data_IF_386513112834
#
_entry.id   IF_386513112834
#
_cell.length_a   1.000
_cell.length_b   1.000
_cell.length_c   1.000
_cell.angle_alpha   90.00
_cell.angle_beta   90.00
_cell.angle_gamma   90.00
#
_symmetry.space_group_name_H-M   'P 1'
#
loop_
_entity.id
_entity.type
_entity.pdbx_description
1 polymer ?
#
# COMPACT_ATOMS: atom_id res chain seq x y z
N UNK A 1 0.20 -3.32 -11.06
CA UNK A 1 0.44 -1.96 -10.15
C UNK A 1 1.64 -1.39 -11.65
N UNK A 2 1.57 0.14 -11.67
CA UNK A 2 2.77 0.72 -12.32
C UNK A 2 4.32 0.83 -11.98
N UNK A 3 5.25 0.67 -12.48
CA UNK A 3 6.25 0.73 -12.51
C UNK A 3 6.14 1.41 -11.12
N UNK A 4 6.34 2.90 -11.46
CA UNK A 4 6.90 3.77 -10.33
C UNK A 4 6.14 3.48 -8.99
N UNK A 5 4.95 3.20 -9.31
CA UNK A 5 4.06 2.67 -7.82
C UNK A 5 4.75 1.33 -7.25
N UNK A 6 5.15 0.56 -8.38
CA UNK A 6 6.03 -1.04 -7.69
C UNK A 6 7.41 -0.45 -7.08
N UNK A 7 7.90 0.25 -7.80
CA UNK A 7 9.35 0.85 -7.27
C UNK A 7 9.01 1.27 -5.54
N UNK A 8 8.03 2.30 -5.50
CA UNK A 8 7.56 2.63 -4.19
C UNK A 8 6.95 2.05 -3.42
N UNK A 9 6.44 1.06 -3.52
CA UNK A 9 5.88 -0.41 -2.73
C UNK A 9 7.05 -1.48 -2.58
N UNK A 10 7.90 -1.74 -3.20
CA UNK A 10 9.35 -2.24 -2.89
C UNK A 10 9.77 -2.23 -2.12
N UNK A 11 10.22 -0.71 -2.01
CA UNK A 11 10.61 0.29 -0.97
C UNK A 11 10.53 0.04 0.51
N UNK A 12 9.23 0.07 0.19
CA UNK A 12 8.34 0.40 1.46
C UNK A 12 8.05 -1.24 2.43
N UNK A 13 8.05 -1.99 1.24
CA UNK A 13 7.86 -3.34 1.81
C UNK A 13 9.54 -3.69 2.78
N UNK A 14 10.51 -3.74 2.31
CA UNK A 14 11.62 -3.64 2.44
C UNK A 14 12.04 -3.31 3.47
N UNK A 15 11.15 -1.72 3.96
CA UNK A 15 12.07 -1.15 4.71
C UNK A 15 10.63 -1.22 6.02
N UNK A 16 9.52 -1.70 5.68
CA UNK A 16 8.11 -2.19 6.75
C UNK A 16 9.07 -2.72 8.25
N UNK A 17 9.26 -2.34 9.11
CA UNK A 17 9.00 -3.49 10.12
C UNK A 17 8.07 -3.54 10.90
N UNK A 18 7.45 -3.16 12.22
CA UNK A 18 6.40 -3.56 12.93
C UNK A 18 5.57 -2.04 12.97
N UNK A 19 6.09 -0.85 12.34
CA UNK A 19 5.25 0.52 12.21
C UNK A 19 5.45 0.74 11.22
N UNK A 20 4.51 1.37 10.56
CA UNK A 20 4.65 2.60 9.23
C UNK A 20 4.80 3.70 9.71
N UNK A 21 5.93 4.48 9.32
CA UNK A 21 5.78 5.94 9.29
C UNK A 21 4.42 6.58 8.61
N UNK A 22 4.64 7.85 8.91
CA UNK A 22 3.73 8.74 8.68
C UNK A 22 3.58 8.63 6.93
N UNK A 23 5.09 8.75 6.12
CA UNK A 23 5.36 9.32 4.87
C UNK A 23 4.76 7.46 4.54
N UNK A 24 5.14 6.13 5.02
CA UNK A 24 4.44 4.81 4.47
C UNK A 24 3.29 5.06 4.34
N UNK A 25 2.23 5.08 5.63
CA UNK A 25 1.26 5.03 5.99
C UNK A 25 0.38 6.21 4.95
N UNK A 26 0.97 7.44 4.48
CA UNK A 26 0.23 8.05 3.40
C UNK A 26 0.24 6.93 1.95
N UNK A 27 1.48 6.82 1.96
CA UNK A 27 1.39 5.94 0.47
C UNK A 27 0.43 4.63 0.22
N UNK A 28 0.49 4.47 1.45
CA UNK A 28 -0.50 2.95 1.46
C UNK A 28 -1.91 3.58 1.45
N UNK A 29 -2.11 4.12 1.69
CA UNK A 29 -3.73 4.96 1.81
C UNK A 29 -3.56 5.06 0.24
N UNK A 30 -2.79 6.16 -0.17
CA UNK A 30 -2.74 6.67 -1.57
C UNK A 30 -2.80 5.58 -2.79
N UNK A 31 -2.23 4.58 -2.97
CA UNK A 31 -2.15 3.43 -3.89
C UNK A 31 -3.56 2.86 -3.40
N UNK A 32 -4.17 2.55 -1.85
CA UNK A 32 -5.03 2.01 -2.26
C UNK A 32 -6.21 2.30 -2.75
N UNK A 33 -6.36 3.67 -2.47
CA UNK A 33 -7.04 4.71 -3.36
C UNK A 33 -7.00 4.82 -4.73
N UNK A 34 -6.00 4.44 -5.01
CA UNK A 34 -5.94 4.89 -6.71
C UNK A 34 -6.26 3.30 -7.18
N UNK A 35 -5.83 1.87 -6.50
CA UNK A 35 -6.35 0.87 -7.30
C UNK A 35 -7.69 0.18 -7.01
N UNK A 36 -7.93 0.41 -6.00
CA UNK A 36 -9.06 0.24 -5.24
C UNK A 36 -10.27 1.54 -5.70
N UNK A 37 -10.23 2.08 -6.19
CA UNK A 37 -11.05 3.32 -6.75
C UNK A 37 -11.82 3.36 -5.88
N UNK A 38 -11.74 3.87 -4.73
CA UNK A 38 -12.29 5.15 -3.57
C UNK A 38 -11.21 6.38 -2.86
N UNK A 39 -12.41 7.09 -2.66
CA UNK A 39 -11.52 8.08 -2.28
C UNK A 39 -10.79 8.31 -1.20
N UNK A 40 -9.56 9.42 -1.64
CA UNK A 40 -8.17 9.00 -0.45
C UNK A 40 -8.93 8.75 1.17
N UNK A 41 -8.51 8.28 2.01
CA UNK A 41 -8.52 8.51 3.56
C UNK A 41 -7.33 8.09 4.12
N UNK A 42 -7.67 8.11 5.85
CA UNK A 42 -6.43 7.80 6.39
C UNK A 42 -7.39 6.92 7.31
N UNK A 43 -7.33 5.49 7.56
CA UNK A 43 -7.96 5.09 8.76
C UNK A 43 -7.51 5.51 9.60
N UNK A 44 -8.12 5.42 10.99
CA UNK A 44 -7.67 5.57 12.55
C UNK A 44 -6.14 4.43 12.85
N UNK A 45 -5.24 5.14 13.08
CA UNK A 45 -4.22 4.48 13.76
C UNK A 45 -4.44 3.49 14.91
N UNK A 46 -5.41 3.40 15.58
CA UNK A 46 -5.70 3.34 17.05
C UNK A 46 -6.36 1.81 16.55
N UNK A 47 -6.52 1.57 15.33
CA UNK A 47 -6.88 -0.15 14.55
C UNK A 47 -6.17 -0.21 13.33
N UNK A 48 -5.21 -0.99 13.60
CA UNK A 48 -4.29 -1.21 12.85
C UNK A 48 -4.33 -2.52 11.83
N UNK A 49 -6.00 -2.90 12.41
CA UNK A 49 -6.06 -3.97 11.32
C UNK A 49 -6.55 -3.94 9.67
N UNK A 50 -7.26 -2.39 9.80
CA UNK A 50 -7.28 -2.37 8.13
C UNK A 50 -6.22 -1.89 7.56
N UNK A 51 -5.42 -1.24 8.35
CA UNK A 51 -4.76 -1.03 7.04
C UNK A 51 -3.30 -2.02 6.90
N UNK A 52 -3.52 -3.02 8.07
CA UNK A 52 -2.95 -4.26 7.71
C UNK A 52 -3.58 -5.15 6.17
N UNK A 53 -5.15 -4.95 6.33
CA UNK A 53 -5.53 -5.39 5.26
C UNK A 53 -4.70 -4.75 3.65
N UNK A 54 -5.14 -3.50 4.17
CA UNK A 54 -4.78 -2.61 2.55
C UNK A 54 -3.15 -3.04 2.27
N UNK A 55 -2.48 -3.42 3.28
CA UNK A 55 -0.89 -4.06 2.98
C UNK A 55 -0.98 -4.96 2.37
N UNK A 56 -1.79 -5.62 2.85
CA UNK A 56 -2.29 -7.42 2.13
C UNK A 56 -2.66 -7.17 0.74
N UNK A 57 -3.63 -6.45 0.43
CA UNK A 57 -4.77 -6.48 -0.94
C UNK A 57 -3.33 -5.59 -1.88
N UNK A 58 -2.69 -4.23 -1.26
CA UNK A 58 -1.52 -4.19 -2.14
C UNK A 58 -0.86 -4.90 -2.61
N UNK A 59 -0.26 -5.59 -1.66
CA UNK A 59 0.68 -6.70 -1.79
C UNK A 59 0.48 -7.84 -3.06
N UNK A 60 -0.91 -8.39 -3.44
CA UNK A 60 -1.86 -8.74 -3.91
C UNK A 60 -1.53 -8.03 -5.65
N UNK A 61 -2.03 -6.88 -5.48
CA UNK A 61 -2.12 -5.97 -6.75
C UNK A 61 -0.47 -5.88 -6.92
N UNK A 62 0.14 -6.05 -6.23
CA UNK A 62 1.64 -5.94 -7.37
C UNK A 62 1.83 -7.15 -7.36
N UNK A 63 1.67 -8.27 -7.00
CA UNK A 63 2.23 -9.65 -7.36
C UNK A 63 1.61 -9.75 -8.49
N UNK A 64 0.39 -9.63 -8.83
CA UNK A 64 -0.77 -9.78 -9.88
C UNK A 64 -0.16 -9.26 -10.97
N UNK A 65 0.99 -7.85 -10.82
CA UNK A 65 0.62 -7.17 -12.40
C UNK A 65 2.46 -7.39 -12.51
N UNK A 66 2.59 -8.37 -12.02
CA UNK A 66 4.28 -8.94 -12.70
C UNK A 66 3.76 -9.29 -14.12
N UNK A 67 2.70 -10.03 -14.34
CA UNK A 67 2.76 -10.13 -15.60
C UNK A 67 2.14 -9.61 -16.82
N UNK A 68 2.12 -8.32 -16.27
CA UNK A 68 1.09 -7.71 -17.52
C UNK A 68 2.20 -7.41 -18.70
N UNK A 69 3.28 -7.21 -18.43
CA UNK A 69 4.01 -6.18 -19.31
C UNK A 69 4.43 -6.96 -19.92
#
# INVERSE_FOLDING_TARGET
>A
METLDKIDWDKLRHNFKNKLSHEQYKLVCELHAKYYKHTYYEPCTCNPKTIKTWIEQLNDTYEQNTDDQ
#
